data_IF_030236947072
#
_entry.id   IF_030236947072
#
_cell.length_a   1.000
_cell.length_b   1.000
_cell.length_c   1.000
_cell.angle_alpha   90.00
_cell.angle_beta   90.00
_cell.angle_gamma   90.00
#
_symmetry.space_group_name_H-M   'P 1'
#
loop_
_entity.id
_entity.type
_entity.pdbx_description
1 polymer ?
#
# COMPACT_ATOMS: atom_id res chain seq x y z
N UNK A 1 2.58 5.27 29.75
CA UNK A 1 2.42 6.24 28.61
C UNK A 1 1.29 5.86 27.74
N UNK A 2 -0.09 6.46 27.85
CA UNK A 2 -1.10 5.86 26.45
C UNK A 2 -0.93 6.71 25.40
N UNK A 3 -0.15 6.19 24.38
CA UNK A 3 -0.18 6.94 23.17
C UNK A 3 -0.93 6.68 22.05
N UNK A 4 -2.28 5.78 22.27
CA UNK A 4 -3.56 6.03 21.74
C UNK A 4 -4.65 6.79 22.28
N UNK A 5 -4.57 7.21 22.95
CA UNK A 5 -5.83 8.16 23.18
C UNK A 5 -6.61 8.68 22.21
N UNK A 6 -8.18 7.77 22.63
CA UNK A 6 -8.90 8.53 21.38
C UNK A 6 -9.99 9.08 22.01
N UNK A 7 -10.28 10.70 20.84
CA UNK A 7 -11.53 11.50 20.96
C UNK A 7 -12.87 10.86 21.61
N UNK A 8 -13.27 10.94 22.72
CA UNK A 8 -14.80 10.75 22.69
C UNK A 8 -15.50 11.33 22.02
N UNK A 9 -16.25 10.75 21.39
CA UNK A 9 -17.51 11.62 20.69
C UNK A 9 -17.51 11.36 19.08
N UNK A 10 -16.36 11.09 18.67
CA UNK A 10 -15.88 10.86 16.94
C UNK A 10 -17.13 9.82 16.50
N UNK A 11 -17.44 10.37 15.52
CA UNK A 11 -18.23 9.94 14.36
C UNK A 11 -17.58 8.68 13.44
N UNK A 12 -17.74 7.34 14.29
CA UNK A 12 -17.15 6.65 13.31
C UNK A 12 -17.42 6.23 12.09
N UNK A 13 -16.80 6.17 10.91
CA UNK A 13 -17.36 5.81 9.54
C UNK A 13 -16.90 4.73 9.66
N UNK A 14 -17.86 3.32 8.70
CA UNK A 14 -18.34 1.95 8.56
C UNK A 14 -16.70 1.90 7.74
N UNK A 15 -16.50 1.02 7.85
CA UNK A 15 -15.10 0.16 7.30
C UNK A 15 -15.44 -0.01 5.93
N UNK A 16 -14.98 0.45 4.83
CA UNK A 16 -15.20 0.40 3.18
C UNK A 16 -14.61 -0.62 2.96
N UNK A 17 -14.17 -1.17 1.25
CA UNK A 17 -13.45 -2.08 0.53
C UNK A 17 -11.77 -2.25 0.81
N UNK A 18 -11.32 -1.13 1.76
CA UNK A 18 -10.15 -1.07 1.96
C UNK A 18 -8.94 -2.02 2.95
N UNK A 19 -10.27 -2.20 3.93
CA UNK A 19 -9.92 -3.44 4.96
C UNK A 19 -10.22 -4.74 3.73
N UNK A 20 -10.95 -5.20 2.84
CA UNK A 20 -10.74 -5.97 2.35
C UNK A 20 -9.82 -6.15 1.55
N UNK A 21 -9.15 -5.11 0.56
CA UNK A 21 -7.98 -4.96 -0.03
C UNK A 21 -6.68 -5.30 0.71
N UNK A 22 -6.72 -4.57 2.06
CA UNK A 22 -5.21 -5.32 2.62
C UNK A 22 -5.07 -6.44 2.78
N UNK A 23 -6.07 -7.10 3.43
CA UNK A 23 -6.66 -8.52 3.93
C UNK A 23 -5.81 -9.53 2.50
N UNK A 24 -6.61 -9.18 1.46
CA UNK A 24 -6.28 -9.88 -0.15
C UNK A 24 -4.98 -9.62 -0.48
N UNK A 25 -4.51 -8.88 -0.37
CA UNK A 25 -2.97 -8.46 -0.56
C UNK A 25 -1.94 -9.15 -0.60
N UNK A 26 -1.95 -10.26 0.85
CA UNK A 26 -0.93 -11.03 1.04
C UNK A 26 -1.10 -12.00 0.27
N UNK A 27 -2.13 -12.37 0.04
CA UNK A 27 -2.69 -13.44 -0.43
C UNK A 27 -2.66 -13.61 -2.47
N UNK A 28 -2.99 -12.41 -2.89
CA UNK A 28 -3.10 -12.02 -4.32
C UNK A 28 -1.51 -11.75 -4.67
N UNK A 29 -0.72 -11.22 -3.79
CA UNK A 29 1.21 -11.16 -3.90
C UNK A 29 1.59 -12.74 -3.98
N UNK A 30 1.00 -14.02 -3.08
CA UNK A 30 1.44 -15.25 -2.63
C UNK A 30 1.25 -15.77 -3.96
N UNK A 31 -0.42 -15.90 -4.85
CA UNK A 31 -1.44 -16.38 -5.77
C UNK A 31 -1.00 -15.57 -7.12
N UNK A 32 -0.32 -14.66 -7.18
CA UNK A 32 -0.07 -13.98 -8.44
C UNK A 32 1.56 -14.01 -8.89
N UNK A 33 2.53 -14.70 -7.49
CA UNK A 33 4.00 -14.64 -7.48
C UNK A 33 4.19 -15.87 -8.65
N UNK A 34 3.34 -17.04 -7.18
CA UNK A 34 3.13 -18.38 -7.57
C UNK A 34 2.73 -18.42 -8.88
N UNK A 35 2.00 -17.74 -9.72
CA UNK A 35 1.00 -18.22 -10.99
C UNK A 35 2.15 -17.22 -12.06
N UNK A 36 2.81 -16.02 -11.97
CA UNK A 36 4.10 -15.63 -12.33
C UNK A 36 5.24 -16.53 -12.13
N UNK A 37 5.64 -16.97 -11.51
CA UNK A 37 6.97 -17.91 -11.67
C UNK A 37 6.62 -19.54 -12.44
N UNK A 38 5.13 -19.59 -12.91
CA UNK A 38 4.20 -20.70 -13.70
C UNK A 38 5.15 -21.12 -15.28
N UNK A 39 5.15 -19.71 -15.83
CA UNK A 39 5.72 -20.08 -17.30
C UNK A 39 7.56 -20.52 -17.03
N UNK A 40 8.38 -19.92 -16.62
CA UNK A 40 9.58 -19.99 -15.99
C UNK A 40 9.79 -21.11 -15.72
N UNK A 41 9.19 -21.58 -14.59
CA UNK A 41 9.11 -23.74 -14.15
C UNK A 41 8.36 -24.23 -15.18
N UNK A 42 7.93 -23.94 -16.05
CA UNK A 42 7.41 -24.82 -17.22
C UNK A 42 8.25 -24.90 -18.26
N UNK A 43 9.16 -23.29 -18.86
CA UNK A 43 10.10 -23.44 -19.62
C UNK A 43 11.37 -24.22 -19.27
N UNK A 44 11.34 -24.33 -18.07
CA UNK A 44 12.97 -24.90 -17.30
C UNK A 44 12.47 -26.92 -17.43
N UNK A 45 11.18 -26.98 -16.88
CA UNK A 45 10.62 -28.46 -17.30
C UNK A 45 10.47 -28.78 -18.64
N UNK A 46 10.22 -27.54 -19.58
CA UNK A 46 10.38 -28.84 -21.04
C UNK A 46 11.79 -28.47 -21.39
N UNK A 47 12.59 -27.75 -21.28
CA UNK A 47 14.02 -28.28 -21.64
C UNK A 47 14.74 -29.26 -20.69
N UNK A 48 14.28 -29.49 -19.49
CA UNK A 48 14.95 -30.88 -19.19
C UNK A 48 14.26 -32.23 -20.09
N UNK A 49 12.47 -31.97 -20.43
CA UNK A 49 12.08 -33.69 -20.65
C UNK A 49 12.17 -33.21 -22.79
N UNK A 50 13.09 -32.26 -23.51
CA UNK A 50 13.30 -32.23 -24.61
C UNK A 50 14.26 -31.52 -25.24
N UNK A 51 15.72 -31.82 -24.33
CA UNK A 51 16.89 -30.89 -25.01
C UNK A 51 17.35 -30.45 -25.95
N UNK A 52 16.63 -31.70 -27.64
CA UNK A 52 17.25 -31.42 -28.53
C UNK A 52 16.20 -29.85 -29.44
N UNK A 53 15.53 -30.03 -28.90
CA UNK A 53 14.02 -28.63 -28.71
C UNK A 53 14.42 -27.71 -28.33
N UNK A 54 15.11 -27.61 -27.65
CA UNK A 54 15.68 -26.50 -26.38
C UNK A 54 16.45 -25.73 -26.73
N UNK A 55 15.61 -24.56 -27.19
CA UNK A 55 16.81 -23.43 -27.65
C UNK A 55 17.45 -22.44 -26.32
N UNK A 56 18.92 -22.29 -26.22
CA UNK A 56 19.16 -21.48 -24.87
C UNK A 56 18.74 -20.34 -24.83
N UNK A 57 18.53 -19.36 -26.22
CA UNK A 57 18.37 -18.04 -26.07
C UNK A 57 16.56 -17.70 -25.83
N UNK A 58 16.07 -19.08 -26.52
CA UNK A 58 14.26 -19.42 -25.56
C UNK A 58 14.52 -18.87 -24.50
N UNK A 59 14.83 -19.80 -23.67
CA UNK A 59 14.98 -19.84 -22.21
C UNK A 59 15.75 -18.74 -21.24
N UNK A 60 16.36 -18.52 -21.62
CA UNK A 60 17.13 -16.95 -21.52
C UNK A 60 15.96 -15.62 -21.64
N UNK A 61 15.44 -16.01 -22.63
CA UNK A 61 14.44 -14.79 -23.33
C UNK A 61 13.03 -14.76 -22.39
N UNK A 62 12.51 -16.22 -21.77
CA UNK A 62 11.15 -16.61 -20.72
C UNK A 62 11.88 -15.87 -19.54
N UNK A 63 13.17 -16.28 -19.30
CA UNK A 63 13.65 -16.08 -17.78
C UNK A 63 13.59 -14.63 -17.25
N UNK A 64 13.99 -13.58 -18.32
CA UNK A 64 14.05 -12.43 -18.56
C UNK A 64 12.77 -11.48 -18.84
N UNK A 65 12.06 -12.28 -19.28
CA UNK A 65 10.34 -11.73 -19.20
C UNK A 65 9.74 -11.91 -17.95
N UNK A 66 9.87 -13.56 -17.41
CA UNK A 66 9.47 -14.08 -16.33
C UNK A 66 10.09 -12.70 -15.00
N UNK A 67 10.92 -12.89 -15.02
CA UNK A 67 11.40 -12.38 -13.51
C UNK A 67 11.27 -10.31 -13.44
N UNK A 68 11.35 -9.88 -15.15
CA UNK A 68 10.49 -8.63 -15.49
C UNK A 68 9.38 -8.86 -14.74
N UNK A 69 8.33 -9.55 -15.07
CA UNK A 69 6.56 -9.32 -14.47
C UNK A 69 6.58 -9.64 -13.20
N UNK A 70 7.54 -10.73 -12.27
CA UNK A 70 7.26 -10.72 -11.43
C UNK A 70 7.86 -9.28 -10.19
N UNK A 71 8.74 -8.74 -10.90
CA UNK A 71 9.29 -7.53 -10.09
C UNK A 71 7.82 -6.29 -10.47
N UNK A 72 7.79 -6.24 -11.33
CA UNK A 72 6.57 -5.68 -11.73
C UNK A 72 5.05 -5.75 -11.09
N UNK A 73 4.56 -7.04 -11.05
CA UNK A 73 3.69 -7.90 -10.17
C UNK A 73 4.05 -7.23 -8.60
N UNK A 74 4.88 -6.86 -8.24
CA UNK A 74 5.56 -6.48 -6.43
C UNK A 74 5.44 -5.37 -6.09
N UNK A 75 5.60 -4.35 -7.44
CA UNK A 75 5.96 -3.24 -7.29
C UNK A 75 4.18 -2.51 -7.41
N UNK A 76 3.75 -3.39 -8.45
CA UNK A 76 1.79 -2.49 -8.71
C UNK A 76 1.26 -3.21 -7.12
N UNK A 77 1.56 -4.40 -6.63
CA UNK A 77 1.03 -4.66 -5.15
C UNK A 77 1.22 -3.41 -4.18
N UNK A 78 2.40 -3.51 -3.85
CA UNK A 78 3.00 -2.33 -3.10
C UNK A 78 2.66 -1.35 -3.32
N UNK A 79 2.05 -0.18 -4.46
CA UNK A 79 1.79 0.93 -4.83
C UNK A 79 -0.25 0.44 -4.15
N UNK A 80 -1.05 -0.41 -4.60
CA UNK A 80 -2.07 -0.65 -4.09
C UNK A 80 -2.57 -0.90 -2.50
N UNK A 81 -0.84 -1.13 -2.23
CA UNK A 81 -1.18 -1.63 -0.41
C UNK A 81 -1.02 -0.49 0.02
N UNK A 82 -0.20 0.59 -0.43
CA UNK A 82 0.14 1.82 0.43
C UNK A 82 -1.03 2.81 0.10
N UNK A 83 -1.75 2.83 -1.33
CA UNK A 83 -2.92 3.50 -1.05
C UNK A 83 -3.85 2.91 -0.31
N UNK A 84 -4.27 1.41 -0.29
CA UNK A 84 -5.27 1.05 0.56
C UNK A 84 -4.68 1.57 2.18
N UNK A 85 -3.34 1.58 2.43
CA UNK A 85 -3.32 2.01 3.61
C UNK A 85 -3.54 3.58 4.06
N UNK A 86 -3.36 4.68 3.29
CA UNK A 86 -3.28 5.32 3.20
C UNK A 86 -4.90 5.69 3.54
N UNK A 87 -5.40 5.43 2.72
CA UNK A 87 -7.00 5.52 2.78
C UNK A 87 -7.90 4.75 4.08
N UNK A 88 -6.97 3.88 4.46
CA UNK A 88 -7.33 3.27 6.23
C UNK A 88 -7.08 4.04 7.51
N UNK A 89 -5.67 4.62 7.05
CA UNK A 89 -5.18 6.06 8.04
C UNK A 89 -6.66 7.26 8.26
N UNK A 90 -6.66 7.44 6.74
CA UNK A 90 -7.58 8.99 6.61
C UNK A 90 -8.58 8.34 7.18
N UNK A 91 -9.46 7.33 7.44
CA UNK A 91 -10.65 6.98 8.19
C UNK A 91 -10.71 6.45 9.21
N UNK A 92 -8.91 6.19 9.44
CA UNK A 92 -8.61 5.78 11.01
C UNK A 92 -9.48 6.47 12.38
N UNK A 93 -9.38 5.72 13.45
CA UNK A 93 -9.81 6.78 14.76
C UNK A 93 -9.02 8.14 15.12
N UNK A 94 -10.05 8.90 15.47
CA UNK A 94 -9.37 10.21 15.96
C UNK A 94 -7.92 9.73 16.66
N UNK A 95 -7.05 9.89 16.70
CA UNK A 95 -6.13 9.94 17.65
C UNK A 95 -6.38 11.57 18.41
N UNK A 96 -6.08 11.33 19.75
CA UNK A 96 -6.05 13.16 20.26
C UNK A 96 -4.56 13.57 19.96
N UNK A 97 -4.46 14.35 18.80
CA UNK A 97 -3.35 14.89 18.84
C UNK A 97 -2.45 16.09 19.88
N UNK A 98 -1.65 15.60 20.14
CA UNK A 98 -1.25 16.85 21.67
C UNK A 98 -1.67 18.51 21.56
N UNK A 99 -3.24 18.61 22.36
CA UNK A 99 -3.50 20.14 22.52
C UNK A 99 -2.16 20.64 22.47
N UNK A 100 -2.38 21.71 21.62
CA UNK A 100 -1.23 23.07 21.68
C UNK A 100 -2.40 24.12 22.43
N UNK A 101 -1.85 24.28 23.56
CA UNK A 101 -2.74 26.21 24.33
C UNK A 101 -2.93 27.18 22.88
N UNK A 102 -4.19 27.25 22.67
CA UNK A 102 -4.82 28.07 21.89
C UNK A 102 -4.66 29.33 22.69
N UNK A 103 -4.11 30.43 22.86
CA UNK A 103 -4.15 31.63 23.28
C UNK A 103 -5.18 32.27 22.50
N UNK A 104 -6.67 31.75 22.44
CA UNK A 104 -7.80 32.70 21.65
C UNK A 104 -8.00 34.19 22.24
N UNK A 105 -7.68 35.08 22.08
CA UNK A 105 -8.23 36.67 22.26
C UNK A 105 -9.88 36.66 21.33
N UNK A 106 -10.60 36.50 22.28
CA UNK A 106 -11.87 37.14 21.46
C UNK A 106 -11.72 38.50 20.55
N UNK A 107 -11.41 39.30 21.52
CA UNK A 107 -11.29 40.71 20.80
C UNK A 107 -9.89 41.30 19.70
N UNK A 108 -10.40 41.33 18.39
CA UNK A 108 -9.18 42.07 17.57
C UNK A 108 -7.99 42.45 18.54
N UNK A 109 -6.56 42.96 18.24
CA UNK A 109 -5.99 43.79 18.60
C UNK A 109 -6.33 45.33 18.27
N UNK A 110 -7.01 46.20 18.86
CA UNK A 110 -7.54 47.20 18.95
C UNK A 110 -6.43 48.70 18.32
N UNK A 111 -4.88 47.63 18.13
CA UNK A 111 -3.82 48.66 18.22
C UNK A 111 -3.64 49.28 16.55
N UNK A 112 -4.30 50.18 16.73
CA UNK A 112 -4.66 51.55 15.69
C UNK A 112 -5.47 52.59 15.76
N UNK A 113 -6.21 52.79 17.00
CA UNK A 113 -7.15 53.52 17.00
C UNK A 113 -7.10 54.99 17.93
N UNK A 114 -5.77 54.90 18.53
CA UNK A 114 -5.60 55.69 19.44
C UNK A 114 -4.79 57.35 18.74
N UNK A 115 -3.81 57.58 17.91
CA UNK A 115 -3.51 58.24 17.19
C UNK A 115 -3.96 58.84 15.82
N UNK A 116 -5.14 59.65 15.50
CA UNK A 116 -5.42 60.66 15.00
C UNK A 116 -6.89 61.87 15.76
#
# INVERSE_FOLDING_TARGET
>A
MNWFTKLPGFQRTPAGRERTVLRLLPRVLLLGTLALGLPSLFARLYAFLAPELASATLILTVDIYGISLVFLHWTLLMMVGIAAFIVMVMKGPAYVADAYPLNESDEPDDGDRRTR
#
